data_IF_831494633047
#
_entry.id   IF_831494633047
#
_cell.length_a   1.000
_cell.length_b   1.000
_cell.length_c   1.000
_cell.angle_alpha   90.00
_cell.angle_beta   90.00
_cell.angle_gamma   90.00
#
_symmetry.space_group_name_H-M   'P 1'
#
loop_
_entity.id
_entity.type
_entity.pdbx_description
1 polymer ?
#
# COMPACT_ATOMS: atom_id res chain seq x y z
N UNK A 1 7.47 18.08 -5.95
CA UNK A 1 8.36 17.38 -7.53
C UNK A 1 9.05 16.37 -6.98
N UNK A 2 8.34 15.08 -7.08
CA UNK A 2 8.52 13.95 -7.16
C UNK A 2 9.83 13.49 -8.08
N UNK A 3 10.79 13.39 -8.02
CA UNK A 3 12.22 13.16 -8.71
C UNK A 3 12.05 11.63 -9.63
N UNK A 4 11.21 11.10 -10.74
CA UNK A 4 11.13 10.00 -11.30
C UNK A 4 12.29 9.42 -11.14
N UNK A 5 12.46 8.69 -10.40
CA UNK A 5 13.74 7.48 -10.80
C UNK A 5 13.31 6.45 -11.77
N UNK A 6 14.31 6.72 -12.98
CA UNK A 6 13.88 5.61 -13.57
C UNK A 6 14.30 4.50 -13.67
N UNK A 7 13.13 3.85 -13.37
CA UNK A 7 13.22 2.18 -12.58
C UNK A 7 12.13 1.29 -13.04
N UNK A 8 10.85 1.97 -13.58
CA UNK A 8 9.67 1.74 -14.07
C UNK A 8 9.63 1.99 -15.54
N UNK A 9 10.34 1.58 -16.54
CA UNK A 9 10.07 1.46 -18.03
C UNK A 9 9.21 3.02 -18.81
N UNK A 10 9.45 4.28 -17.80
CA UNK A 10 8.85 5.40 -18.05
C UNK A 10 7.34 5.50 -17.69
N UNK A 11 6.93 4.11 -17.45
CA UNK A 11 5.27 4.02 -16.60
C UNK A 11 5.51 4.60 -15.39
N UNK A 12 4.49 5.42 -15.05
CA UNK A 12 4.23 5.81 -13.32
C UNK A 12 3.79 4.45 -12.43
N UNK A 13 3.80 4.04 -11.47
CA UNK A 13 3.35 2.59 -10.93
C UNK A 13 1.82 2.47 -11.41
N UNK A 14 1.10 3.79 -10.96
CA UNK A 14 -0.57 3.98 -10.90
C UNK A 14 -0.95 3.45 -12.50
N UNK A 15 -0.61 3.21 -13.40
CA UNK A 15 -0.66 3.00 -14.63
C UNK A 15 -0.11 1.64 -15.08
N UNK A 16 0.30 0.97 -14.09
CA UNK A 16 0.49 -0.55 -14.91
C UNK A 16 -0.05 -1.53 -14.82
N UNK A 17 -0.12 -2.78 -15.67
CA UNK A 17 -1.24 -3.39 -15.77
C UNK A 17 -0.99 -4.58 -14.36
N UNK A 18 -1.40 -5.70 -14.45
CA UNK A 18 -1.50 -6.70 -13.71
C UNK A 18 -0.13 -7.78 -14.26
N UNK A 19 0.11 -7.60 -15.33
CA UNK A 19 0.95 -8.51 -15.89
C UNK A 19 2.75 -7.90 -16.01
N UNK A 20 2.58 -6.43 -15.51
CA UNK A 20 3.52 -5.91 -15.25
C UNK A 20 4.39 -5.94 -13.69
N UNK A 21 2.99 -5.54 -12.86
CA UNK A 21 3.27 -5.58 -11.50
C UNK A 21 3.78 -6.70 -11.25
N UNK A 22 3.09 -8.08 -11.87
CA UNK A 22 3.67 -9.22 -11.35
C UNK A 22 5.19 -9.54 -11.33
N UNK A 23 5.92 -8.58 -12.38
CA UNK A 23 7.25 -9.34 -12.92
C UNK A 23 8.10 -7.75 -11.71
N UNK A 24 7.18 -6.83 -11.07
CA UNK A 24 8.30 -6.35 -9.90
C UNK A 24 8.49 -6.62 -9.07
N UNK A 25 10.23 -6.85 -8.94
CA UNK A 25 10.44 -7.52 -7.69
C UNK A 25 9.97 -6.86 -5.84
N UNK A 26 10.11 -7.93 -5.46
CA UNK A 26 9.85 -7.47 -3.32
C UNK A 26 8.86 -6.81 -3.44
N UNK A 27 7.67 -7.29 -4.27
CA UNK A 27 5.92 -7.28 -3.47
C UNK A 27 5.81 -7.35 -2.46
N UNK A 28 5.41 -7.38 -1.84
CA UNK A 28 4.53 -8.20 -0.65
C UNK A 28 2.89 -8.60 -1.05
N UNK A 29 2.10 -9.40 -0.59
CA UNK A 29 0.58 -9.80 -0.29
C UNK A 29 0.40 -9.74 0.81
N UNK A 30 -0.06 -8.44 1.05
CA UNK A 30 -0.88 -7.93 2.11
C UNK A 30 -2.04 -8.22 2.38
N UNK A 31 -3.11 -8.60 1.80
CA UNK A 31 -4.23 -9.08 2.06
C UNK A 31 -5.13 -9.73 0.76
N UNK A 32 -5.60 -10.45 1.54
CA UNK A 32 -6.73 -11.40 0.51
C UNK A 32 -8.00 -11.29 1.03
N UNK A 33 -9.42 -11.07 0.55
CA UNK A 33 -10.79 -11.30 1.13
C UNK A 33 -11.55 -11.07 0.27
N UNK A 34 -13.02 -11.45 0.71
CA UNK A 34 -13.99 -10.94 -0.08
C UNK A 34 -14.70 -9.51 0.25
N UNK A 35 -14.97 -8.98 -0.58
CA UNK A 35 -15.69 -7.68 -0.71
C UNK A 35 -16.86 -7.67 0.36
N UNK A 36 -16.85 -6.93 1.26
CA UNK A 36 -18.09 -6.49 2.01
C UNK A 36 -18.44 -5.08 1.90
N UNK A 37 -19.90 -4.65 1.28
CA UNK A 37 -20.19 -3.14 1.72
C UNK A 37 -21.07 -3.28 3.07
N UNK A 38 -20.75 -2.42 3.59
CA UNK A 38 -21.49 -1.43 4.65
C UNK A 38 -22.81 -1.78 4.60
N UNK A 39 -23.11 -0.81 2.82
CA UNK A 39 -24.68 -0.58 3.01
C UNK A 39 -25.33 -1.53 2.57
N UNK A 40 -26.56 -1.90 2.87
CA UNK A 40 -27.59 -3.18 2.28
C UNK A 40 -28.02 -2.42 1.00
N UNK A 41 -27.81 -1.83 0.31
CA UNK A 41 -28.73 -1.90 -1.21
C UNK A 41 -28.08 -2.67 -2.49
N UNK A 42 -29.25 -2.65 -3.24
CA UNK A 42 -28.86 -4.02 -4.14
C UNK A 42 -27.65 -3.71 -5.43
N UNK A 43 -26.96 -3.04 -4.93
CA UNK A 43 -26.04 -2.21 -6.95
C UNK A 43 -24.77 -1.83 -6.11
N UNK A 44 -24.39 -2.38 -4.80
CA UNK A 44 -23.12 -1.84 -4.06
C UNK A 44 -22.21 -1.55 -4.80
N UNK A 45 -21.41 -0.64 -5.43
CA UNK A 45 -20.19 -0.32 -5.84
C UNK A 45 -19.05 -0.28 -4.41
N UNK A 46 -17.67 -0.55 -4.08
CA UNK A 46 -17.37 -0.09 -3.43
C UNK A 46 -17.17 1.43 -3.45
N UNK A 47 -17.12 1.91 -2.22
CA UNK A 47 -17.14 3.20 -1.57
C UNK A 47 -15.07 3.59 -1.77
N UNK A 48 -15.44 4.82 -1.43
CA UNK A 48 -13.51 4.91 -1.18
C UNK A 48 -13.53 4.66 0.31
N UNK A 49 -14.07 4.79 0.92
CA UNK A 49 -13.94 4.35 2.26
C UNK A 49 -13.83 2.89 2.59
N UNK A 50 -14.47 2.32 1.30
CA UNK A 50 -14.19 0.67 1.66
C UNK A 50 -12.78 0.17 1.02
N UNK A 51 -12.29 0.88 0.04
CA UNK A 51 -11.13 1.05 -0.45
C UNK A 51 -10.31 1.30 0.47
N UNK A 52 -10.10 2.47 1.37
CA UNK A 52 -9.49 2.85 2.59
C UNK A 52 -9.34 1.94 3.61
N UNK A 53 -10.35 1.23 4.09
CA UNK A 53 -10.92 0.29 4.68
C UNK A 53 -10.05 -0.81 4.52
N UNK A 54 -9.69 -1.43 3.33
CA UNK A 54 -8.76 -2.59 2.80
C UNK A 54 -7.48 -2.41 3.36
N UNK A 55 -7.09 -0.89 2.89
CA UNK A 55 -5.97 -1.13 2.78
C UNK A 55 -5.28 -0.53 4.45
N UNK A 56 -5.82 -0.51 5.17
CA UNK A 56 -5.54 -0.02 6.63
C UNK A 56 -5.68 -1.61 7.33
N UNK A 57 -6.44 -2.54 6.78
CA UNK A 57 -6.31 -3.83 7.16
C UNK A 57 -4.54 -4.16 6.69
N UNK A 58 -4.70 -3.89 5.90
CA UNK A 58 -3.00 -4.71 4.94
C UNK A 58 -2.12 -4.44 5.82
N UNK A 59 -2.17 -2.66 6.20
CA UNK A 59 -0.61 -1.91 6.50
C UNK A 59 -0.32 -2.81 8.13
N UNK A 60 -0.72 -3.71 8.92
CA UNK A 60 -0.47 -4.17 9.86
C UNK A 60 0.90 -5.47 8.73
N UNK A 61 0.26 -5.96 8.01
CA UNK A 61 1.01 -6.90 7.95
C UNK A 61 2.47 -6.47 6.37
N UNK A 62 2.32 -5.60 6.24
CA UNK A 62 3.38 -4.98 5.56
C UNK A 62 4.82 -4.49 6.36
N UNK A 63 4.28 -4.21 7.66
CA UNK A 63 5.13 -4.04 8.84
C UNK A 63 5.78 -4.93 9.28
N UNK A 64 4.94 -6.08 9.65
CA UNK A 64 5.19 -7.27 10.07
C UNK A 64 6.04 -8.17 9.26
N UNK A 65 5.66 -7.67 7.92
CA UNK A 65 6.73 -8.81 6.96
C UNK A 65 8.42 -7.90 6.92
N UNK A 66 8.26 -6.99 7.28
CA UNK A 66 9.83 -6.12 7.57
C UNK A 66 10.72 -6.97 9.16
N UNK A 67 10.21 -6.30 9.67
CA UNK A 67 11.31 -7.04 11.01
C UNK A 67 9.82 -6.66 12.35
N UNK A 68 9.65 -7.84 13.11
CA UNK A 68 8.33 -7.79 14.09
C UNK A 68 9.02 -7.33 15.61
N UNK A 69 10.54 -6.79 15.16
CA UNK A 69 11.50 -5.83 16.40
C UNK A 69 11.18 -4.75 16.70
N UNK A 70 10.33 -4.36 14.74
CA UNK A 70 9.93 -3.06 14.61
C UNK A 70 8.54 -2.66 16.10
N UNK A 71 8.05 -3.84 16.16
CA UNK A 71 6.70 -3.70 16.88
C UNK A 71 6.78 -3.67 18.49
N UNK A 72 8.22 -3.53 18.68
CA UNK A 72 8.71 -3.72 20.19
C UNK A 72 9.11 -2.16 20.69
N UNK A 73 8.87 -1.51 19.55
CA UNK A 73 9.55 -0.03 19.65
C UNK A 73 8.45 1.09 19.56
N UNK A 74 8.82 1.66 20.48
CA UNK A 74 7.55 2.93 20.45
C UNK A 74 7.53 3.60 19.21
N UNK A 75 8.07 3.04 17.92
CA UNK A 75 8.30 3.57 16.39
C UNK A 75 6.80 2.97 15.55
N UNK A 76 6.36 4.02 15.43
CA UNK A 76 5.22 3.35 13.92
C UNK A 76 4.97 4.83 12.89
N UNK A 77 3.80 4.50 12.18
CA UNK A 77 3.72 5.13 10.63
C UNK A 77 2.41 5.50 11.37
N UNK A 78 2.21 6.97 10.67
CA UNK A 78 1.18 7.22 10.08
C UNK A 78 0.70 8.42 8.65
N UNK A 79 -0.44 7.65 8.11
CA UNK A 79 -0.45 8.13 6.68
C UNK A 79 -1.07 10.14 6.71
N UNK A 80 0.05 10.68 5.98
CA UNK A 80 0.18 11.95 5.78
C UNK A 80 -0.86 12.36 4.45
N UNK A 81 -0.54 11.31 3.52
CA UNK A 81 -1.57 11.33 2.25
C UNK A 81 -2.06 10.10 1.69
N UNK A 82 -3.32 10.25 1.09
CA UNK A 82 -3.51 9.27 -0.24
C UNK A 82 -3.95 9.94 -1.21
N UNK A 83 -3.17 9.47 -2.15
CA UNK A 83 -3.59 9.40 -3.73
C UNK A 83 -4.08 7.91 -3.92
N UNK A 84 -5.46 8.11 -4.52
CA UNK A 84 -5.98 6.95 -5.10
C UNK A 84 -6.81 7.52 -6.73
N UNK A 85 -6.65 6.34 -7.53
CA UNK A 85 -7.04 6.22 -8.77
C UNK A 85 -7.92 5.15 -8.87
N UNK A 86 -8.86 5.08 -8.90
CA UNK A 86 -10.63 3.94 -9.35
C UNK A 86 -10.31 3.85 -10.70
N UNK A 87 -9.99 2.41 -11.21
CA UNK A 87 -10.04 1.71 -12.29
C UNK A 87 -11.50 1.43 -13.01
N UNK A 88 -11.59 0.36 -12.11
CA UNK A 88 -13.36 -0.60 -12.08
C UNK A 88 -13.93 -0.26 -10.81
N UNK A 89 -15.34 -0.25 -10.78
CA UNK A 89 -15.85 -0.63 -9.53
C UNK A 89 -16.13 -2.32 -9.46
N UNK A 90 -16.21 -2.76 -8.41
CA UNK A 90 -16.56 -4.44 -8.21
C UNK A 90 -17.64 -4.54 -7.04
N UNK A 91 -18.39 -5.49 -7.23
CA UNK A 91 -19.54 -5.86 -6.51
C UNK A 91 -19.39 -6.10 -4.89
N UNK A 92 -19.93 -6.56 -4.24
CA UNK A 92 -19.89 -7.00 -2.86
C UNK A 92 -19.69 -8.37 -3.33
N UNK A 93 -19.85 -9.39 -2.61
CA UNK A 93 -19.13 -10.83 -2.24
C UNK A 93 -17.62 -11.20 -3.69
N UNK A 94 -17.31 -10.31 -4.19
CA UNK A 94 -15.98 -10.55 -5.33
C UNK A 94 -15.19 -10.34 -4.37
N UNK A 95 -14.26 -11.44 -4.74
CA UNK A 95 -12.88 -12.06 -4.12
C UNK A 95 -11.76 -11.19 -5.10
N UNK A 96 -11.29 -10.27 -3.52
CA UNK A 96 -9.99 -9.48 -3.76
C UNK A 96 -8.51 -9.35 -3.57
N UNK A 97 -7.88 -9.37 -3.95
CA UNK A 97 -6.26 -9.55 -3.20
C UNK A 97 -5.35 -8.30 -3.45
N UNK A 98 -4.65 -7.73 -2.44
CA UNK A 98 -3.71 -6.27 -3.00
C UNK A 98 -2.18 -6.63 -2.90
N UNK A 99 -1.59 -6.05 -4.04
CA UNK A 99 -0.12 -6.54 -4.01
C UNK A 99 0.25 -4.80 -3.66
N UNK A 100 1.39 -4.61 -3.15
CA UNK A 100 2.36 -3.58 -2.58
C UNK A 100 3.53 -3.37 -2.47
N UNK A 101 4.02 -2.65 -2.89
CA UNK A 101 5.47 -2.15 -3.19
C UNK A 101 6.35 -0.82 -2.45
N UNK A 102 7.12 -0.58 -1.67
CA UNK A 102 7.52 0.43 -1.39
C UNK A 102 8.71 1.03 -2.50
N UNK A 103 7.98 2.05 -3.11
CA UNK A 103 8.57 2.65 -3.76
C UNK A 103 9.46 3.63 -3.21
N UNK A 104 9.65 4.65 -2.75
CA UNK A 104 10.36 5.50 -1.67
C UNK A 104 10.64 5.75 -0.22
N UNK A 105 11.73 5.77 0.30
CA UNK A 105 12.09 6.33 1.40
C UNK A 105 13.04 7.58 1.44
N UNK A 106 12.42 8.30 2.70
CA UNK A 106 12.94 9.66 2.58
C UNK A 106 13.44 9.72 4.26
N UNK A 107 13.93 10.62 4.89
CA UNK A 107 14.57 10.91 5.64
C UNK A 107 13.34 10.83 7.13
N UNK A 108 12.03 11.03 7.08
CA UNK A 108 11.60 10.84 7.73
C UNK A 108 9.67 10.01 7.32
N UNK A 109 10.10 10.02 5.71
CA UNK A 109 8.66 9.60 5.03
C UNK A 109 9.20 8.18 4.26
N UNK A 110 8.34 7.46 4.24
CA UNK A 110 8.26 6.06 3.33
C UNK A 110 6.81 6.32 2.39
N UNK A 111 7.02 5.73 0.94
CA UNK A 111 5.98 5.97 0.49
C UNK A 111 5.61 4.39 -0.70
N UNK A 112 4.46 3.53 -0.05
CA UNK A 112 3.90 2.42 -0.53
C UNK A 112 3.14 2.79 -1.87
N UNK A 113 3.15 1.83 -2.78
CA UNK A 113 2.48 1.68 -3.67
C UNK A 113 1.00 0.67 -3.26
N UNK A 114 0.08 0.73 -3.39
CA UNK A 114 -0.95 -0.37 -3.50
C UNK A 114 -1.95 -0.99 -4.46
N UNK A 115 -1.92 -2.17 -5.13
CA UNK A 115 -2.92 -2.08 -6.05
C UNK A 115 -3.66 -3.21 -5.60
N UNK A 116 -5.03 -3.10 -5.59
CA UNK A 116 -5.75 -3.78 -5.14
C UNK A 116 -6.60 -4.47 -6.34
N UNK A 117 -6.36 -5.63 -7.13
CA UNK A 117 -6.96 -6.57 -7.36
C UNK A 117 -8.39 -7.62 -7.66
N UNK A 118 -8.98 -7.49 -8.53
CA UNK A 118 -10.24 -8.96 -8.68
C UNK A 118 -9.40 -10.00 -8.56
N UNK A 119 -9.89 -10.77 -7.88
CA UNK A 119 -9.16 -12.12 -8.02
C UNK A 119 -9.81 -13.05 -9.15
N UNK A 120 -11.05 -12.73 -9.72
CA UNK A 120 -11.35 -13.57 -10.65
C UNK A 120 -10.81 -13.52 -12.19
N UNK A 121 -10.45 -11.97 -12.47
CA UNK A 121 -10.21 -11.34 -13.75
C UNK A 121 -8.91 -11.03 -13.72
N UNK A 122 -7.97 -10.66 -12.56
CA UNK A 122 -7.07 -10.22 -12.51
C UNK A 122 -6.92 -8.35 -12.79
N UNK A 123 -7.83 -8.14 -13.38
CA UNK A 123 -7.83 -6.62 -13.32
C UNK A 123 -7.73 -5.65 -12.25
N UNK A 124 -7.10 -4.65 -12.23
CA UNK A 124 -6.82 -3.51 -11.59
C UNK A 124 -8.15 -2.84 -11.08
N UNK A 125 -8.36 -2.73 -10.18
CA UNK A 125 -9.82 -2.00 -9.93
C UNK A 125 -8.96 -0.89 -9.32
N UNK A 126 -8.41 -0.86 -8.41
CA UNK A 126 -7.88 0.90 -7.70
C UNK A 126 -6.27 0.33 -7.25
N UNK A 127 -6.02 1.61 -7.75
CA UNK A 127 -4.65 2.01 -6.91
C UNK A 127 -4.35 2.93 -6.02
N UNK A 128 -3.77 2.96 -5.22
CA UNK A 128 -3.32 3.54 -4.20
C UNK A 128 -1.95 3.81 -3.66
N UNK A 129 -1.45 5.49 -4.03
CA UNK A 129 0.24 5.49 -3.57
C UNK A 129 -0.51 6.30 -1.64
N UNK A 130 0.62 5.45 -0.92
CA UNK A 130 0.21 6.04 0.56
C UNK A 130 1.41 7.08 1.13
N UNK A 131 1.67 8.10 1.38
CA UNK A 131 2.64 8.91 2.24
C UNK A 131 3.03 8.55 3.32
N UNK A 132 3.61 7.73 3.95
CA UNK A 132 3.62 7.52 5.49
C UNK A 132 4.88 8.26 6.18
N UNK A 133 4.42 9.16 7.69
CA UNK A 133 5.67 9.51 8.47
C UNK A 133 6.07 8.77 9.47
N UNK A 134 7.29 8.38 9.74
CA UNK A 134 7.66 7.91 10.89
C UNK A 134 7.84 8.60 12.22
N UNK A 135 7.05 7.99 12.97
CA UNK A 135 6.83 8.73 14.37
C UNK A 135 7.08 8.07 15.79
N UNK A 136 7.64 8.67 16.49
CA UNK A 136 7.39 8.39 17.89
C UNK A 136 5.99 8.17 18.43
N UNK A 137 5.20 7.24 18.38
CA UNK A 137 4.08 6.59 19.04
C UNK A 137 3.58 7.32 20.24
N UNK A 138 4.66 7.68 21.93
CA UNK A 138 4.52 7.92 22.91
C UNK A 138 4.81 9.45 22.97
N UNK A 139 5.40 10.09 21.49
CA UNK A 139 5.40 11.35 22.02
C UNK A 139 4.39 11.86 20.99
N UNK A 140 4.19 10.88 20.19
CA UNK A 140 3.08 11.39 18.39
C UNK A 140 3.71 12.56 17.65
N UNK A 141 4.83 12.70 17.54
CA UNK A 141 5.92 13.50 17.08
C UNK A 141 6.88 12.57 16.06
N UNK A 142 6.69 13.61 14.64
CA UNK A 142 7.92 13.28 13.23
C UNK A 142 8.98 12.72 13.47
N UNK A 143 9.63 11.59 13.89
CA UNK A 143 11.19 11.43 13.90
C UNK A 143 11.93 10.89 12.71
N UNK A 144 12.78 11.29 12.70
CA UNK A 144 14.24 10.68 11.60
C UNK A 144 13.56 9.24 11.72
N UNK A 145 13.67 8.79 10.75
CA UNK A 145 13.31 6.64 10.50
C UNK A 145 14.83 6.20 11.33
N UNK A 146 14.43 5.94 11.89
CA UNK A 146 15.68 4.78 12.53
C UNK A 146 16.91 4.16 11.63
N UNK A 147 17.98 3.82 11.94
CA UNK A 147 19.30 3.64 10.49
C UNK A 147 18.55 2.17 10.79
N UNK A 148 17.96 0.99 11.61
CA UNK A 148 17.76 -0.20 11.68
C UNK A 148 16.55 -0.13 10.26
N UNK A 149 15.62 0.73 10.72
CA UNK A 149 14.42 0.79 10.14
C UNK A 149 14.50 0.65 8.58
N UNK A 150 15.66 1.84 8.44
CA UNK A 150 15.87 2.53 7.48
C UNK A 150 16.31 1.22 6.13
N UNK A 151 17.57 0.80 7.05
CA UNK A 151 17.57 -0.75 6.06
C UNK A 151 17.36 -1.68 5.83
N UNK A 152 16.09 -2.01 6.50
CA UNK A 152 15.57 -3.05 6.80
C UNK A 152 14.20 -2.78 5.00
N UNK A 153 13.75 -1.59 5.32
CA UNK A 153 12.90 -0.94 3.97
C UNK A 153 13.86 -0.96 2.97
N UNK A 154 15.17 -0.49 2.66
CA UNK A 154 15.95 -0.57 1.63
C UNK A 154 15.37 -2.13 0.88
N UNK A 155 15.57 -2.90 1.81
CA UNK A 155 16.11 -4.60 1.16
C UNK A 155 14.62 -4.62 0.20
N UNK A 156 13.50 -4.20 0.72
CA UNK A 156 12.26 -4.65 0.26
C UNK A 156 11.95 -3.24 -1.12
N UNK A 157 12.23 -2.43 -0.93
CA UNK A 157 12.44 -1.30 -1.96
C UNK A 157 12.26 -1.78 -3.82
N UNK A 158 11.05 -1.41 -3.93
CA UNK A 158 11.25 -1.89 -5.30
C UNK A 158 11.81 -0.73 -6.07
N UNK A 159 12.95 -0.99 -6.80
CA UNK A 159 13.04 -0.11 -8.05
C UNK A 159 13.83 -0.78 -9.11
#
# INVERSE_FOLDING_TARGET
LYAEKKGLSGLTPMDLNYSEIKRLPKLLDPYYGIVTSKSPSIAEELSAADYMGIISKAVPHLLLQGDHSIAETNIGGAALEYEFRFKKFVSSGSGVFMKSGLRQINTKTYTWTHWLIEAATTEILAVADSVIITMDLRTRKAIQMPKRMWKELHKILVV
#
